data_IF_838376888601
#
_entry.id   IF_838376888601
#
_cell.length_a   1.000
_cell.length_b   1.000
_cell.length_c   1.000
_cell.angle_alpha   90.00
_cell.angle_beta   90.00
_cell.angle_gamma   90.00
#
_symmetry.space_group_name_H-M   'P 1'
#
loop_
_entity.id
_entity.type
_entity.pdbx_description
1 polymer ?
#
# COMPACT_ATOMS: atom_id res chain seq x y z
N UNK A 1 -0.75 12.12 24.67
CA UNK A 1 -1.09 11.71 23.69
C UNK A 1 0.43 12.31 22.61
N UNK A 2 0.78 11.56 22.02
CA UNK A 2 2.05 11.75 21.03
C UNK A 2 1.48 11.72 19.93
N UNK A 3 1.20 13.17 19.76
CA UNK A 3 1.38 13.91 18.21
C UNK A 3 2.16 13.43 17.13
N UNK A 4 1.92 12.22 16.70
CA UNK A 4 2.93 11.99 15.71
C UNK A 4 3.17 12.42 14.40
N UNK A 5 4.23 12.63 14.03
CA UNK A 5 5.00 14.59 13.00
C UNK A 5 4.12 14.33 12.06
N UNK A 6 3.29 15.10 11.80
CA UNK A 6 2.64 14.73 10.54
C UNK A 6 3.62 15.67 9.50
N UNK A 7 4.05 14.69 8.58
CA UNK A 7 4.50 14.78 7.48
C UNK A 7 4.45 14.10 6.35
N UNK A 8 2.72 15.07 6.23
CA UNK A 8 2.38 14.35 4.85
C UNK A 8 3.66 15.32 3.51
N UNK A 9 4.99 15.32 3.66
CA UNK A 9 5.88 15.61 3.00
C UNK A 9 5.09 16.04 1.32
N UNK A 10 4.75 17.20 1.03
CA UNK A 10 4.17 18.00 -0.41
C UNK A 10 4.75 17.10 -1.16
N UNK A 11 3.68 16.54 -2.02
CA UNK A 11 4.33 15.49 -3.11
C UNK A 11 5.74 15.92 -4.08
N UNK A 12 6.27 17.45 -3.71
CA UNK A 12 7.57 18.00 -4.04
C UNK A 12 8.27 17.90 -3.67
N UNK A 13 8.28 17.23 -2.12
CA UNK A 13 9.13 17.13 -1.01
C UNK A 13 9.50 15.15 -1.19
N UNK A 14 8.90 14.54 -2.47
CA UNK A 14 8.93 12.84 -2.00
C UNK A 14 9.78 12.58 -3.13
N UNK A 15 10.80 11.56 -2.91
CA UNK A 15 11.71 10.88 -3.63
C UNK A 15 10.69 10.50 -4.58
N UNK A 16 11.33 10.96 -6.14
CA UNK A 16 11.59 10.78 -7.35
C UNK A 16 10.39 9.60 -7.88
N UNK A 17 10.89 8.21 -7.78
CA UNK A 17 10.82 6.95 -7.06
C UNK A 17 9.67 6.45 -6.60
N UNK A 18 9.20 7.15 -5.30
CA UNK A 18 7.92 6.59 -4.60
C UNK A 18 6.72 7.50 -5.80
N UNK A 19 6.56 8.92 -6.58
CA UNK A 19 6.07 9.66 -7.32
C UNK A 19 5.53 8.53 -8.30
N UNK A 20 7.20 8.12 -9.31
CA UNK A 20 6.86 7.27 -10.44
C UNK A 20 5.54 5.58 -9.51
N UNK A 21 6.22 5.42 -8.75
CA UNK A 21 5.44 4.06 -8.18
C UNK A 21 3.85 4.25 -8.19
N UNK A 22 3.58 5.55 -7.58
CA UNK A 22 2.40 5.92 -7.33
C UNK A 22 1.32 6.41 -9.03
N UNK A 23 2.17 6.41 -9.65
CA UNK A 23 1.34 7.32 -11.05
C UNK A 23 1.57 5.66 -11.56
N UNK A 24 2.50 4.79 -11.26
CA UNK A 24 2.25 3.54 -12.20
C UNK A 24 1.16 2.20 -11.55
N UNK A 25 0.63 2.68 -10.15
CA UNK A 25 -0.23 1.70 -9.67
C UNK A 25 -1.55 2.30 -10.69
N UNK A 26 -1.85 3.89 -10.49
CA UNK A 26 -3.39 4.16 -11.02
C UNK A 26 -3.20 3.39 -12.79
N UNK A 27 -2.09 3.35 -13.57
CA UNK A 27 -2.35 2.95 -14.95
C UNK A 27 -2.45 1.23 -14.72
N UNK A 28 -2.15 0.69 -13.42
CA UNK A 28 -2.40 -0.99 -13.61
C UNK A 28 -4.26 -0.99 -13.57
N UNK A 29 -4.98 -0.08 -13.32
CA UNK A 29 -6.61 -0.09 -13.26
C UNK A 29 -6.83 -0.67 -14.50
N UNK A 30 -6.32 -0.12 -15.72
CA UNK A 30 -6.82 0.01 -17.28
C UNK A 30 -5.73 -1.09 -17.84
N UNK A 31 -4.65 -1.22 -17.32
CA UNK A 31 -3.44 -2.14 -18.11
C UNK A 31 -3.18 -3.42 -16.92
N UNK A 32 -4.27 -4.07 -16.34
CA UNK A 32 -3.48 -4.70 -15.60
C UNK A 32 -2.63 -6.34 -15.80
N UNK A 33 -3.02 -6.17 -16.55
CA UNK A 33 -2.06 -7.96 -16.72
C UNK A 33 -0.42 -7.35 -17.28
N UNK A 34 -0.61 -5.92 -17.84
CA UNK A 34 0.83 -5.91 -18.12
C UNK A 34 1.82 -5.14 -16.47
N UNK A 35 1.17 -4.21 -16.06
CA UNK A 35 2.26 -3.87 -15.21
C UNK A 35 2.04 -4.39 -13.36
N UNK A 36 1.30 -4.95 -13.02
CA UNK A 36 1.34 -5.93 -12.00
C UNK A 36 0.59 -7.59 -12.24
N UNK A 37 1.01 -8.13 -13.02
CA UNK A 37 0.54 -9.68 -13.52
C UNK A 37 0.14 -10.47 -12.28
N UNK A 38 1.13 -10.35 -11.19
CA UNK A 38 0.55 -11.17 -9.64
C UNK A 38 -0.63 -11.15 -9.12
N UNK A 39 -0.64 -10.19 -9.20
CA UNK A 39 -1.56 -9.66 -8.22
C UNK A 39 -2.94 -9.48 -9.28
N UNK A 40 -2.65 -9.61 -10.63
CA UNK A 40 -3.99 -9.58 -11.42
C UNK A 40 -4.37 -11.65 -11.44
N UNK A 41 -3.48 -12.30 -11.09
CA UNK A 41 -3.68 -14.06 -11.53
C UNK A 41 -4.46 -13.88 -9.98
N UNK A 42 -4.26 -13.28 -8.37
CA UNK A 42 -5.06 -13.70 -7.66
C UNK A 42 -6.13 -13.50 -7.52
N UNK A 43 -6.73 -13.14 -8.89
CA UNK A 43 -8.27 -13.35 -8.96
C UNK A 43 -8.66 -15.09 -9.00
N UNK A 44 -7.73 -16.12 -9.58
CA UNK A 44 -8.03 -17.18 -9.42
C UNK A 44 -9.07 -17.68 -10.00
N UNK A 45 -9.67 -16.61 -11.06
CA UNK A 45 -10.31 -17.07 -12.65
C UNK A 45 -9.61 -16.29 -13.51
N UNK A 46 -9.92 -17.12 -14.80
CA UNK A 46 -9.74 -16.67 -16.31
C UNK A 46 -10.62 -15.32 -16.38
N UNK A 47 -11.43 -14.59 -15.79
CA UNK A 47 -12.17 -13.83 -16.08
C UNK A 47 -11.46 -12.56 -15.40
N UNK A 48 -10.98 -11.63 -15.67
CA UNK A 48 -10.59 -9.89 -14.71
C UNK A 48 -11.37 -9.63 -13.95
N UNK A 49 -10.54 -9.43 -12.94
CA UNK A 49 -10.97 -8.91 -11.47
C UNK A 49 -11.65 -7.30 -11.75
N UNK A 50 -12.85 -7.77 -10.92
CA UNK A 50 -13.70 -6.48 -10.66
C UNK A 50 -12.49 -4.89 -10.73
N UNK A 51 -12.66 -4.31 -11.20
CA UNK A 51 -12.29 -3.14 -11.01
C UNK A 51 -12.54 -2.70 -9.70
N UNK A 52 -13.60 -2.30 -8.63
CA UNK A 52 -13.33 -1.85 -7.41
C UNK A 52 -12.21 -2.83 -6.41
N UNK A 53 -12.34 -4.17 -6.84
CA UNK A 53 -11.39 -4.84 -6.32
C UNK A 53 -9.91 -4.37 -6.35
N UNK A 54 -9.53 -4.58 -7.88
CA UNK A 54 -8.24 -3.36 -8.13
C UNK A 54 -8.00 -1.86 -7.35
N UNK A 55 -9.03 -1.21 -7.30
CA UNK A 55 -8.89 0.03 -6.61
C UNK A 55 -8.80 -0.05 -5.51
N UNK A 56 -9.15 -1.21 -4.58
CA UNK A 56 -9.21 -1.62 -3.16
C UNK A 56 -7.57 -1.31 -3.20
N UNK A 57 -6.56 -2.86 -3.96
CA UNK A 57 -5.24 -3.09 -3.82
C UNK A 57 -4.82 -1.67 -3.97
N UNK A 58 -4.74 -0.80 -5.10
CA UNK A 58 -4.33 0.23 -5.20
C UNK A 58 -3.98 1.26 -4.55
N UNK A 59 -5.15 1.63 -3.71
CA UNK A 59 -5.85 2.62 -2.76
C UNK A 59 -5.00 2.61 -1.70
N UNK A 60 -4.89 0.95 -1.27
CA UNK A 60 -3.92 0.85 0.20
C UNK A 60 -2.45 0.71 -0.58
N UNK A 61 -2.33 0.36 -1.58
CA UNK A 61 -0.73 0.39 -1.84
C UNK A 61 -0.34 1.84 -1.69
N UNK A 62 -0.68 2.42 -2.09
CA UNK A 62 -0.69 4.07 -2.25
C UNK A 62 -0.50 5.09 -0.97
N UNK A 63 -1.60 3.96 -0.06
CA UNK A 63 -1.63 4.64 1.36
C UNK A 63 0.17 4.13 1.70
N UNK A 64 0.46 2.71 1.74
CA UNK A 64 1.35 2.30 1.76
C UNK A 64 2.75 2.82 1.81
N UNK A 65 2.84 3.51 0.54
CA UNK A 65 3.49 4.41 -0.28
C UNK A 65 4.43 5.44 0.36
N UNK A 66 2.90 5.93 0.97
CA UNK A 66 3.13 7.27 1.38
C UNK A 66 3.88 7.20 3.13
N UNK A 67 4.14 5.91 3.64
CA UNK A 67 4.49 5.38 4.91
C UNK A 67 5.59 4.66 4.36
N UNK A 68 6.33 4.56 3.36
CA UNK A 68 7.33 3.59 3.12
C UNK A 68 8.71 4.11 3.22
N UNK A 69 9.19 3.36 4.23
CA UNK A 69 11.03 4.21 4.50
C UNK A 69 11.59 3.66 3.16
N UNK A 70 11.87 4.10 2.61
CA UNK A 70 12.75 3.13 1.47
C UNK A 70 14.00 2.32 2.16
N UNK A 71 15.00 3.07 2.72
CA UNK A 71 16.14 2.67 3.29
C UNK A 71 15.26 1.34 3.80
N UNK A 72 15.39 0.87 4.62
CA UNK A 72 14.55 -0.49 5.52
C UNK A 72 13.74 -1.07 4.45
N UNK A 73 12.62 -0.56 3.15
CA UNK A 73 11.55 -1.33 2.65
C UNK A 73 10.33 -1.50 3.54
N UNK A 74 9.95 -0.92 4.98
CA UNK A 74 9.15 -0.75 5.74
C UNK A 74 8.29 0.20 5.60
N UNK A 75 7.05 -0.59 6.45
CA UNK A 75 6.15 0.29 5.87
C UNK A 75 5.96 1.04 7.60
N UNK A 76 5.98 2.24 7.97
CA UNK A 76 5.70 2.59 9.12
C UNK A 76 7.05 4.25 9.64
N UNK A 77 6.85 4.90 10.69
CA UNK A 77 7.70 5.78 10.97
C UNK A 77 8.47 5.63 12.33
N UNK A 78 9.99 5.87 10.96
CA UNK A 78 10.90 5.91 12.12
C UNK A 78 11.07 6.87 13.31
N UNK A 79 11.63 6.79 14.37
CA UNK A 79 11.40 7.33 15.97
C UNK A 79 12.04 7.72 16.02
N UNK A 80 12.66 8.88 16.75
CA UNK A 80 13.94 9.48 17.17
C UNK A 80 15.06 8.88 18.19
N UNK A 81 14.24 7.71 18.68
CA UNK A 81 15.32 6.81 19.45
C UNK A 81 15.87 5.73 18.99
N UNK A 82 15.68 6.02 17.58
CA UNK A 82 16.54 4.61 16.44
C UNK A 82 15.04 3.55 16.59
N UNK A 83 13.89 3.74 17.15
CA UNK A 83 12.66 2.80 16.90
C UNK A 83 12.05 2.94 16.17
N UNK A 84 11.23 1.84 14.91
CA UNK A 84 10.97 2.07 14.14
C UNK A 84 9.40 1.32 14.14
N UNK A 85 7.97 2.41 14.11
CA UNK A 85 6.34 2.42 14.58
C UNK A 85 5.96 1.77 13.10
N UNK A 86 6.00 0.59 13.41
CA UNK A 86 5.02 -0.17 12.26
C UNK A 86 3.51 0.06 12.45
N UNK A 87 2.90 0.21 11.28
CA UNK A 87 1.59 1.20 10.92
C UNK A 87 0.66 -0.29 10.75
N UNK A 88 -0.57 -0.49 11.22
CA UNK A 88 -1.28 -1.18 11.28
C UNK A 88 -2.13 -1.08 10.01
N UNK A 89 -3.13 -2.22 9.55
CA UNK A 89 -3.99 -2.25 8.93
C UNK A 89 -5.06 -0.75 9.21
N UNK A 90 -5.34 -1.41 10.07
CA UNK A 90 -6.43 -0.17 10.49
C UNK A 90 -6.24 1.20 9.84
N UNK A 91 -5.01 1.49 10.63
CA UNK A 91 -4.60 2.69 10.53
C UNK A 91 -3.82 3.54 8.80
N UNK A 92 -4.26 2.11 7.95
CA UNK A 92 -3.84 2.24 6.51
C UNK A 92 -5.23 2.32 6.01
N UNK A 93 -6.06 1.93 6.46
CA UNK A 93 -7.30 1.63 6.40
C UNK A 93 -8.26 2.85 6.21
N UNK A 94 -7.68 3.87 7.22
CA UNK A 94 -8.31 5.49 7.34
C UNK A 94 -8.22 6.42 6.26
N UNK A 95 -6.71 6.12 5.63
CA UNK A 95 -6.48 6.60 4.76
C UNK A 95 -6.43 6.43 3.09
N UNK A 96 -6.36 4.84 2.62
CA UNK A 96 -6.63 4.27 2.00
C UNK A 96 -8.15 4.08 1.42
N UNK A 97 -8.95 3.23 2.31
CA UNK A 97 -10.11 3.01 1.63
C UNK A 97 -11.47 3.50 2.71
N UNK A 98 -12.55 3.51 2.29
CA UNK A 98 -13.70 3.52 3.06
C UNK A 98 -14.49 2.93 3.79
N UNK A 99 -13.91 1.74 4.19
CA UNK A 99 -14.02 0.36 5.15
C UNK A 99 -13.12 -0.16 5.18
N UNK A 100 -12.93 -1.10 6.96
CA UNK A 100 -11.85 -1.97 6.59
C UNK A 100 -11.88 -3.01 6.47
N UNK A 101 -13.06 -3.94 6.04
CA UNK A 101 -13.57 -5.17 5.58
C UNK A 101 -12.63 -4.72 3.92
N UNK A 102 -12.85 -3.65 3.33
CA UNK A 102 -11.91 -3.60 2.16
C UNK A 102 -10.50 -3.59 2.48
N UNK A 103 -9.96 -3.00 2.93
CA UNK A 103 -8.47 -3.28 3.56
C UNK A 103 -8.39 -4.90 3.78
N UNK A 104 -8.92 -5.29 4.28
CA UNK A 104 -8.16 -6.69 4.79
C UNK A 104 -8.49 -7.73 3.33
N UNK A 105 -9.43 -7.75 2.97
CA UNK A 105 -9.92 -7.89 0.90
C UNK A 105 -8.33 -7.82 0.58
N UNK A 106 -8.09 -6.20 0.74
CA UNK A 106 -6.97 -5.87 -0.33
C UNK A 106 -5.67 -6.24 0.55
N UNK A 107 -5.51 -6.54 1.30
CA UNK A 107 -4.47 -6.85 2.21
C UNK A 107 -4.02 -8.19 1.83
N UNK A 108 -5.42 -9.00 2.12
CA UNK A 108 -5.30 -10.32 1.56
C UNK A 108 -4.41 -11.14 0.16
N UNK A 109 -5.07 -10.00 -0.74
CA UNK A 109 -4.87 -10.34 -2.44
C UNK A 109 -3.32 -9.67 -2.83
N UNK A 110 -2.66 -8.62 -1.91
CA UNK A 110 -1.63 -8.17 -1.83
C UNK A 110 -0.13 -9.13 -1.19
N UNK A 111 -0.74 -9.55 -0.21
CA UNK A 111 -0.13 -11.13 -0.06
C UNK A 111 0.20 -12.26 -0.85
N UNK A 112 -0.84 -12.40 -1.36
CA UNK A 112 -1.03 -13.63 -2.21
C UNK A 112 -0.77 -13.17 -3.32
N UNK A 113 -0.63 -11.82 -4.05
CA UNK A 113 0.47 -11.68 -4.90
C UNK A 113 2.07 -11.48 -4.68
N UNK A 114 2.44 -11.56 -3.39
CA UNK A 114 3.81 -11.18 -3.01
C UNK A 114 4.06 -9.65 -3.07
N UNK A 115 3.40 -8.93 -2.77
CA UNK A 115 3.32 -7.62 -3.15
C UNK A 115 3.68 -7.34 -1.90
N UNK A 116 3.58 -7.50 -0.68
CA UNK A 116 4.10 -7.26 0.53
C UNK A 116 3.55 -8.61 1.57
N UNK A 117 4.58 -7.83 2.48
CA UNK A 117 4.92 -9.00 3.62
C UNK A 117 4.27 -9.07 4.73
N UNK A 118 3.92 -9.72 5.77
CA UNK A 118 2.68 -9.00 6.77
C UNK A 118 4.04 -9.27 7.71
N UNK A 119 4.52 -9.01 9.04
CA UNK A 119 5.43 -9.22 10.21
C UNK A 119 4.42 -9.16 11.20
N UNK A 120 4.60 -10.18 11.71
CA UNK A 120 3.85 -11.06 13.26
C UNK A 120 4.64 -9.95 14.16
N UNK A 121 3.83 -8.53 15.02
CA UNK A 121 4.78 -7.95 16.22
C UNK A 121 5.11 -9.28 16.77
N UNK A 122 6.27 -8.75 17.76
CA UNK A 122 6.79 -9.67 18.84
C UNK A 122 5.43 -9.68 19.80
#
# INVERSE_FOLDING_TARGET
>A
MHEAPNRTARREDRPRILLEMQDRLEVYLDEPGRYLPTLNVVNGSHRQQRRERRMACVQLLRAMLSYLDLASQRIGIPQRDGGFMSLTLSFLARHACRAVRWAERAMRDLLHAGLVTAQQGP
#
